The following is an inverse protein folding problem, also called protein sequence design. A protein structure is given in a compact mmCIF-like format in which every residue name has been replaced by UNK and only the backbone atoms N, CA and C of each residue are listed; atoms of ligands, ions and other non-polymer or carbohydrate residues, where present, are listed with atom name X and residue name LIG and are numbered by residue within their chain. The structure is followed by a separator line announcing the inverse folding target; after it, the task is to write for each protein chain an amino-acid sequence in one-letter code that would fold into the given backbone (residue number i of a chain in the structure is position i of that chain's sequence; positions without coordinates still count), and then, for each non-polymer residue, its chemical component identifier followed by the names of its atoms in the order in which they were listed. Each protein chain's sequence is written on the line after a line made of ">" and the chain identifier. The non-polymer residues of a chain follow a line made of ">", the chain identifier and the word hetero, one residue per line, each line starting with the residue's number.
data_IF_508414786722
#
_entry.id   IF_508414786722
#
_cell.length_a   1.000
_cell.length_b   1.000
_cell.length_c   1.000
_cell.angle_alpha   90.00
_cell.angle_beta   90.00
_cell.angle_gamma   90.00
#
_symmetry.space_group_name_H-M   'P 1'
#
loop_
_entity.id
_entity.type
_entity.pdbx_description
1 polymer ?
#
# COMPACT_ATOMS: atom_id res chain seq x y z
N UNK A 1 -42.28 -30.61 -40.13
CA UNK A 1 -41.43 -29.69 -41.39
C UNK A 1 -41.46 -28.54 -40.94
N UNK A 2 -40.45 -28.07 -39.96
CA UNK A 2 -39.69 -26.79 -40.58
C UNK A 2 -38.77 -26.51 -40.39
N UNK A 3 -38.01 -26.14 -41.42
CA UNK A 3 -36.26 -26.04 -41.46
C UNK A 3 -36.07 -24.73 -42.04
N UNK A 4 -35.52 -23.64 -40.71
CA UNK A 4 -35.07 -22.77 -40.89
C UNK A 4 -33.75 -22.39 -40.29
N UNK A 5 -32.44 -23.12 -41.17
CA UNK A 5 -31.16 -22.22 -40.88
C UNK A 5 -30.64 -21.32 -40.68
N UNK A 6 -30.13 -20.23 -39.61
CA UNK A 6 -29.64 -19.17 -39.87
C UNK A 6 -28.79 -18.73 -40.99
N UNK A 7 -28.96 -17.69 -42.18
CA UNK A 7 -28.10 -17.55 -43.17
C UNK A 7 -26.98 -17.01 -42.39
N UNK A 8 -25.64 -17.15 -42.60
CA UNK A 8 -24.51 -16.53 -43.00
C UNK A 8 -24.11 -15.61 -44.01
N UNK A 9 -24.30 -14.24 -43.63
CA UNK A 9 -23.55 -13.35 -44.37
C UNK A 9 -23.19 -12.58 -43.69
N UNK A 10 -21.73 -11.86 -43.02
CA UNK A 10 -21.49 -10.58 -43.17
C UNK A 10 -19.87 -10.93 -43.57
N UNK A 11 -20.32 -10.57 -45.09
CA UNK A 11 -18.87 -10.43 -45.95
C UNK A 11 -18.56 -8.72 -45.76
N UNK A 12 -17.89 -8.31 -44.26
CA UNK A 12 -18.07 -7.07 -44.43
C UNK A 12 -16.18 -7.36 -45.43
N UNK A 13 -16.71 -5.58 -46.52
CA UNK A 13 -15.52 -5.67 -47.23
C UNK A 13 -14.33 -5.38 -46.42
N UNK A 14 -13.01 -6.67 -47.02
CA UNK A 14 -12.16 -6.41 -46.43
C UNK A 14 -11.41 -4.24 -46.51
N UNK A 15 -11.91 -3.66 -47.50
CA UNK A 15 -11.32 -2.69 -47.61
C UNK A 15 -11.60 -1.15 -47.07
N UNK A 16 -13.32 -1.82 -46.21
CA UNK A 16 -14.18 -1.11 -45.03
C UNK A 16 -13.01 -0.87 -43.86
N UNK A 17 -12.98 -2.50 -43.69
CA UNK A 17 -12.45 -2.44 -42.03
C UNK A 17 -11.25 -1.79 -42.02
N UNK A 18 -10.29 -2.08 -42.95
CA UNK A 18 -8.67 -1.87 -43.24
C UNK A 18 -8.81 -0.17 -43.25
N UNK A 19 -10.05 0.81 -43.95
CA UNK A 19 -10.26 2.27 -43.90
C UNK A 19 -10.25 2.10 -42.35
N UNK A 20 -11.82 1.85 -41.85
CA UNK A 20 -12.16 2.31 -40.51
C UNK A 20 -10.56 2.16 -39.16
N UNK A 21 -9.89 0.98 -39.77
CA UNK A 21 -8.52 0.64 -38.75
C UNK A 21 -7.48 1.90 -38.83
N UNK A 22 -7.71 2.59 -40.23
CA UNK A 22 -6.30 3.37 -40.49
C UNK A 22 -7.05 5.18 -39.76
N UNK A 23 -8.47 5.04 -39.54
CA UNK A 23 -9.31 6.45 -38.75
C UNK A 23 -8.90 6.30 -37.76
N UNK A 24 -9.12 4.85 -37.10
CA UNK A 24 -9.02 5.32 -35.30
C UNK A 24 -7.46 4.84 -35.16
N UNK A 25 -6.93 4.80 -35.61
CA UNK A 25 -4.90 4.55 -35.31
C UNK A 25 -5.09 6.34 -35.68
N UNK A 26 -5.18 6.78 -36.89
CA UNK A 26 -4.85 8.26 -37.00
C UNK A 26 -5.67 9.25 -36.09
N UNK A 27 -6.62 8.75 -35.34
CA UNK A 27 -7.36 9.92 -34.59
C UNK A 27 -6.68 9.60 -33.18
N UNK A 28 -6.60 8.85 -32.95
CA UNK A 28 -5.38 8.16 -31.38
C UNK A 28 -3.94 9.02 -31.89
N UNK A 29 -3.59 8.89 -32.90
CA UNK A 29 -1.64 9.98 -33.27
C UNK A 29 -2.18 11.01 -33.08
N UNK A 30 -3.10 12.03 -33.61
CA UNK A 30 -3.57 12.84 -34.04
C UNK A 30 -2.73 13.51 -35.19
N UNK A 31 -2.65 12.83 -36.20
CA UNK A 31 -2.62 12.66 -37.75
C UNK A 31 -4.12 12.55 -38.66
N UNK A 32 -4.04 13.85 -39.19
CA UNK A 32 -5.08 13.76 -40.50
C UNK A 32 -4.57 13.36 -41.26
N UNK A 33 -5.23 11.46 -41.36
CA UNK A 33 -5.20 10.64 -42.95
C UNK A 33 -6.04 10.97 -43.50
N UNK A 34 -5.68 11.21 -44.83
CA UNK A 34 -7.53 10.66 -45.95
C UNK A 34 -6.96 9.38 -45.95
N UNK A 35 -8.19 8.67 -45.79
CA UNK A 35 -7.82 7.40 -46.32
C UNK A 35 -7.79 7.13 -47.86
N UNK A 36 -8.50 7.85 -48.68
CA UNK A 36 -8.75 7.60 -49.79
C UNK A 36 -7.88 8.04 -50.91
N UNK A 37 -6.87 8.62 -50.03
CA UNK A 37 -5.34 9.10 -51.51
C UNK A 37 -4.07 9.09 -50.95
N UNK A 38 -3.82 7.88 -50.02
CA UNK A 38 -2.65 7.47 -48.82
C UNK A 38 -1.43 6.76 -49.85
N UNK A 39 -0.28 7.20 -50.16
CA UNK A 39 0.57 6.21 -50.89
C UNK A 39 1.29 5.18 -49.87
N UNK A 40 1.68 4.32 -50.46
CA UNK A 40 2.68 3.44 -50.21
C UNK A 40 3.42 4.22 -49.07
N UNK A 41 4.13 4.96 -49.67
CA UNK A 41 5.57 5.36 -48.62
C UNK A 41 4.83 6.35 -47.66
N UNK A 42 3.43 7.47 -47.93
CA UNK A 42 2.62 7.57 -46.67
C UNK A 42 2.42 6.85 -45.20
N UNK A 43 1.70 5.67 -45.86
CA UNK A 43 1.69 4.55 -44.62
C UNK A 43 2.83 4.42 -43.77
N UNK A 44 3.79 4.34 -44.70
CA UNK A 44 5.20 3.88 -44.23
C UNK A 44 5.83 4.60 -43.27
N UNK A 45 5.52 5.72 -43.37
CA UNK A 45 6.28 6.42 -42.60
C UNK A 45 5.28 7.21 -41.57
N UNK A 46 4.15 7.11 -41.73
CA UNK A 46 3.17 7.27 -40.29
C UNK A 46 2.81 5.87 -39.70
N UNK A 47 3.21 4.51 -39.98
CA UNK A 47 3.74 3.72 -39.23
C UNK A 47 5.12 3.84 -38.52
N UNK A 48 6.24 4.10 -38.86
CA UNK A 48 7.49 4.31 -38.65
C UNK A 48 7.26 5.32 -37.25
N UNK A 49 6.25 6.11 -37.46
CA UNK A 49 6.22 7.45 -36.62
C UNK A 49 5.25 7.07 -35.47
N UNK A 50 4.28 6.10 -35.56
CA UNK A 50 3.21 5.68 -34.93
C UNK A 50 4.32 4.32 -33.37
N UNK A 51 4.66 3.71 -34.29
CA UNK A 51 5.96 2.83 -33.60
C UNK A 51 6.88 3.48 -32.99
N UNK A 52 7.31 4.16 -33.24
CA UNK A 52 8.61 5.03 -32.49
C UNK A 52 7.76 5.80 -31.56
N UNK A 53 6.53 6.72 -31.42
CA UNK A 53 6.03 6.58 -30.23
C UNK A 53 5.42 5.87 -29.45
N UNK A 54 4.94 4.76 -29.93
CA UNK A 54 4.91 3.56 -28.89
C UNK A 54 6.08 3.25 -28.26
N UNK A 55 7.37 3.04 -29.08
CA UNK A 55 8.32 2.70 -28.29
C UNK A 55 8.96 3.74 -26.93
N UNK A 56 8.96 5.03 -27.27
CA UNK A 56 9.12 5.73 -26.61
C UNK A 56 8.23 6.00 -25.25
N UNK A 57 6.49 5.63 -25.60
CA UNK A 57 5.97 5.50 -24.63
C UNK A 57 6.13 4.44 -23.41
N UNK A 58 6.39 3.06 -24.02
CA UNK A 58 6.47 2.14 -23.29
C UNK A 58 7.75 2.45 -22.87
N UNK A 59 8.93 2.90 -23.39
CA UNK A 59 9.79 3.24 -22.22
C UNK A 59 10.14 4.23 -21.31
N UNK A 60 9.06 5.58 -21.55
CA UNK A 60 8.45 5.90 -20.52
C UNK A 60 7.91 5.45 -18.83
N UNK A 61 6.73 4.76 -19.39
CA UNK A 61 6.56 3.80 -18.76
C UNK A 61 7.47 2.81 -18.06
N UNK A 62 8.33 2.11 -18.89
CA UNK A 62 8.43 1.10 -17.93
C UNK A 62 9.97 1.92 -16.73
N UNK A 63 10.57 3.26 -16.89
CA UNK A 63 11.38 3.72 -16.49
C UNK A 63 10.68 4.57 -15.25
N UNK A 64 9.00 5.37 -15.42
CA UNK A 64 8.01 5.02 -14.06
C UNK A 64 7.85 4.28 -13.43
N UNK A 65 8.03 3.08 -13.90
CA UNK A 65 7.40 1.78 -12.84
C UNK A 65 8.87 1.61 -12.38
N UNK A 66 9.96 1.51 -12.81
CA UNK A 66 11.14 1.04 -12.13
C UNK A 66 11.31 2.42 -11.01
N UNK A 67 11.09 3.47 -11.31
CA UNK A 67 11.37 4.52 -10.37
C UNK A 67 10.44 4.82 -9.16
N UNK A 68 9.32 4.27 -9.21
CA UNK A 68 7.69 4.08 -8.88
C UNK A 68 8.32 2.53 -7.56
N UNK A 69 9.26 1.28 -8.34
CA UNK A 69 9.29 0.09 -7.54
C UNK A 69 10.56 0.74 -6.33
N UNK A 70 11.24 1.49 -6.62
CA UNK A 70 12.62 1.72 -6.26
C UNK A 70 12.41 2.42 -4.75
N UNK A 71 11.41 3.34 -5.60
CA UNK A 71 10.73 4.39 -4.17
C UNK A 71 9.93 3.27 -3.39
N UNK A 72 9.16 2.95 -3.20
CA UNK A 72 8.28 1.94 -2.51
C UNK A 72 9.15 0.83 -2.25
N UNK A 73 10.24 0.04 -2.27
CA UNK A 73 11.04 -0.74 -1.99
C UNK A 73 11.87 -0.14 -0.91
N UNK A 74 12.32 1.60 -1.03
CA UNK A 74 13.05 2.72 -0.05
C UNK A 74 11.77 2.86 1.29
N UNK A 75 10.75 3.25 1.05
CA UNK A 75 10.11 3.16 1.84
C UNK A 75 9.80 2.11 2.61
N UNK A 76 9.01 1.05 2.41
CA UNK A 76 9.30 -0.58 2.81
C UNK A 76 10.34 -0.81 4.04
N UNK A 77 11.60 -0.50 3.30
CA UNK A 77 12.66 -0.38 4.27
C UNK A 77 12.79 0.64 5.60
N UNK A 78 12.37 1.59 5.41
CA UNK A 78 12.36 2.58 5.89
C UNK A 78 11.04 2.20 7.11
N UNK A 79 10.25 2.12 7.15
CA UNK A 79 8.99 1.29 7.86
C UNK A 79 9.44 -0.16 8.47
N UNK A 80 9.96 -1.18 7.78
CA UNK A 80 10.62 -2.34 8.32
C UNK A 80 11.68 -1.55 9.85
N UNK A 81 12.51 -1.04 9.79
CA UNK A 81 13.16 -0.20 10.87
C UNK A 81 12.29 0.13 11.61
N UNK A 82 11.36 1.39 11.42
CA UNK A 82 10.37 1.64 12.55
C UNK A 82 9.57 0.40 12.87
N UNK A 83 9.63 -0.48 12.68
CA UNK A 83 8.84 -1.94 13.10
C UNK A 83 9.75 -2.43 14.08
N UNK A 84 11.16 -2.69 13.35
CA UNK A 84 12.05 -3.32 14.50
C UNK A 84 12.32 -2.46 15.91
N UNK A 85 12.46 -0.96 15.84
CA UNK A 85 12.39 -0.25 16.94
C UNK A 85 11.05 -0.54 17.71
N UNK A 86 9.66 -0.86 17.21
CA UNK A 86 8.71 -0.99 17.69
C UNK A 86 8.45 -2.15 18.41
N UNK A 87 9.17 -3.43 17.79
CA UNK A 87 8.71 -4.69 18.36
C UNK A 87 10.30 -4.80 19.65
N UNK A 88 11.24 -3.73 19.47
CA UNK A 88 12.22 -3.73 20.97
C UNK A 88 11.61 -2.94 22.34
N UNK A 89 10.98 -2.45 21.68
CA UNK A 89 9.93 -1.58 23.03
C UNK A 89 9.34 -2.36 23.73
N UNK A 90 8.46 -3.72 23.00
CA UNK A 90 8.01 -3.93 23.86
C UNK A 90 8.30 -5.18 24.99
N UNK A 91 7.76 -5.35 25.22
CA UNK A 91 8.03 -6.62 26.57
C UNK A 91 8.96 -7.87 26.52
N UNK A 92 10.19 -8.20 26.28
CA UNK A 92 10.63 -9.66 26.07
C UNK A 92 9.91 -11.09 26.64
N UNK A 93 9.62 -10.75 27.56
CA UNK A 93 8.70 -11.60 28.49
C UNK A 93 8.05 -11.10 29.41
N UNK A 94 6.96 -12.16 29.50
CA UNK A 94 5.65 -11.78 30.89
C UNK A 94 6.43 -11.46 32.02
N UNK A 95 5.95 -10.85 33.08
CA UNK A 95 6.45 -11.26 34.79
C UNK A 95 6.27 -12.21 35.21
N UNK A 96 6.98 -13.01 35.94
CA UNK A 96 6.68 -14.48 36.73
C UNK A 96 6.11 -14.11 37.93
N UNK A 97 5.32 -14.50 38.07
CA UNK A 97 3.68 -14.55 38.88
C UNK A 97 3.21 -15.85 39.56
N UNK A 98 3.86 -15.97 40.60
CA UNK A 98 3.05 -17.52 41.04
C UNK A 98 1.47 -17.57 41.11
N UNK A 99 1.21 -18.41 40.51
CA UNK A 99 -0.50 -18.68 40.59
C UNK A 99 -0.64 -18.05 38.92
N UNK A 100 0.03 -17.56 38.42
CA UNK A 100 -0.45 -16.53 37.10
C UNK A 100 0.64 -17.02 35.88
N UNK A 101 0.01 -17.37 34.56
CA UNK A 101 0.54 -17.51 33.91
C UNK A 101 0.20 -16.61 32.35
N UNK A 102 0.76 -16.08 31.78
CA UNK A 102 0.86 -14.92 30.41
C UNK A 102 1.64 -15.58 29.24
N UNK A 103 0.66 -15.13 28.15
CA UNK A 103 0.98 -14.78 26.95
C UNK A 103 0.88 -13.45 26.07
N UNK A 104 1.54 -13.47 25.63
CA UNK A 104 1.21 -12.53 24.45
C UNK A 104 1.69 -12.58 23.22
N UNK A 105 1.15 -12.65 22.06
CA UNK A 105 1.31 -12.20 20.54
C UNK A 105 1.00 -10.89 20.06
N UNK A 106 2.47 -10.52 19.72
CA UNK A 106 2.14 -9.33 18.48
C UNK A 106 2.25 -8.85 17.20
N UNK A 107 1.25 -9.58 16.58
CA UNK A 107 0.88 -9.33 15.15
C UNK A 107 0.65 -7.59 14.25
N UNK A 108 1.21 -7.04 14.49
CA UNK A 108 1.41 -5.57 13.30
C UNK A 108 0.23 -5.94 12.22
N UNK A 109 -0.51 -5.39 11.40
CA UNK A 109 -1.32 -5.62 10.45
C UNK A 109 -0.71 -4.74 9.36
N UNK A 110 0.79 -4.19 9.15
CA UNK A 110 1.65 -3.87 8.31
C UNK A 110 3.49 -3.40 8.95
N UNK A 111 4.08 -2.46 8.66
CA UNK A 111 5.76 -2.42 8.98
C UNK A 111 5.47 -1.54 10.41
N UNK A 112 4.06 -0.37 11.02
CA UNK A 112 3.81 0.18 12.19
C UNK A 112 2.51 -0.53 12.24
N UNK A 113 2.60 -0.44 13.61
CA UNK A 113 1.26 -0.41 14.74
C UNK A 113 1.06 0.65 15.47
N UNK A 114 -0.58 0.99 15.77
CA UNK A 114 -0.70 1.63 17.00
C UNK A 114 -0.85 0.86 18.52
N UNK A 115 -0.98 -0.32 18.40
CA UNK A 115 -1.63 -1.27 19.42
C UNK A 115 -0.21 -1.41 20.39
N UNK A 116 0.03 -1.03 21.83
CA UNK A 116 1.08 -1.39 22.64
C UNK A 116 0.49 -2.25 23.81
N UNK A 117 1.47 -3.05 24.17
CA UNK A 117 1.16 -3.85 25.58
C UNK A 117 2.97 -3.93 26.11
N UNK A 118 2.43 -3.74 27.23
CA UNK A 118 3.18 -3.91 28.86
C UNK A 118 2.91 -4.46 29.90
N UNK A 119 3.79 -4.80 30.70
CA UNK A 119 3.88 -4.99 32.18
C UNK A 119 4.44 -4.21 32.87
N UNK A 120 3.74 -3.55 33.65
CA UNK A 120 3.78 -2.20 34.87
C UNK A 120 4.47 -3.15 36.05
N UNK A 121 4.94 -3.18 37.03
CA UNK A 121 5.24 -3.60 38.32
C UNK A 121 5.72 -2.03 39.04
N UNK A 122 4.54 -1.44 39.97
CA UNK A 122 4.36 -0.15 40.45
C UNK A 122 5.16 -0.32 41.50
N UNK A 123 4.48 -1.61 42.14
CA UNK A 123 5.27 -2.12 43.75
C UNK A 123 5.32 -3.49 43.70
N UNK A 124 5.72 -3.66 44.50
CA UNK A 124 6.06 -5.48 45.25
C UNK A 124 5.31 -6.21 45.12
N UNK A 125 3.14 -5.59 45.29
CA UNK A 125 2.74 -5.79 45.59
C UNK A 125 1.51 -5.97 44.48
N UNK A 126 2.02 -5.04 43.49
CA UNK A 126 0.92 -4.97 42.34
C UNK A 126 1.92 -5.06 41.17
N UNK A 127 0.92 -5.77 40.13
CA UNK A 127 1.55 -6.00 38.85
C UNK A 127 0.56 -5.93 38.26
N UNK A 128 0.39 -4.33 36.97
CA UNK A 128 -0.32 -3.96 36.02
C UNK A 128 -0.30 -4.98 34.72
N UNK A 129 -1.21 -5.14 33.92
CA UNK A 129 -1.20 -4.84 32.55
C UNK A 129 -1.27 -3.44 31.89
N UNK A 130 -0.61 -2.87 30.94
CA UNK A 130 -0.99 -2.02 29.96
C UNK A 130 -2.01 -2.30 28.48
N UNK A 131 -2.36 -1.77 28.25
CA UNK A 131 -2.32 -2.42 26.40
C UNK A 131 -3.81 -1.02 25.80
N UNK A 132 -3.11 -0.77 24.76
CA UNK A 132 -3.18 0.45 23.91
C UNK A 132 -3.42 0.42 22.79
N UNK A 133 -4.65 0.93 22.10
CA UNK A 133 -4.63 0.84 20.59
C UNK A 133 -4.79 2.46 20.02
N UNK A 134 -3.74 2.84 19.61
CA UNK A 134 -3.26 4.61 19.31
C UNK A 134 -4.39 4.70 17.79
N UNK A 135 -5.06 5.25 18.12
CA UNK A 135 -6.10 6.24 16.47
C UNK A 135 -4.84 6.03 15.78
N UNK A 136 -5.43 5.30 14.16
CA UNK A 136 -4.74 5.87 13.39
C UNK A 136 -3.96 4.61 12.70
N UNK A 137 -3.26 4.71 11.56
CA UNK A 137 -2.28 4.00 11.51
C UNK A 137 -0.87 3.55 10.64
N UNK A 138 0.10 3.32 10.24
CA UNK A 138 1.47 3.35 10.13
C UNK A 138 2.30 4.47 10.92
N UNK A 139 3.34 5.12 10.54
CA UNK A 139 4.47 5.82 11.08
C UNK A 139 3.58 6.57 11.89
N UNK A 140 2.47 7.71 11.93
CA UNK A 140 2.36 8.72 12.91
C UNK A 140 2.06 7.85 13.93
N UNK A 141 1.09 6.52 14.19
CA UNK A 141 0.72 6.26 15.48
C UNK A 141 1.50 5.13 15.98
N UNK A 142 2.51 4.82 15.12
CA UNK A 142 3.61 4.39 15.85
C UNK A 142 4.37 5.33 16.44
N UNK A 143 4.67 6.74 16.03
CA UNK A 143 5.46 7.39 17.37
C UNK A 143 4.58 7.72 18.84
N UNK A 144 3.13 7.77 18.07
CA UNK A 144 2.43 8.39 19.26
C UNK A 144 2.35 6.63 20.54
N UNK A 145 2.57 5.70 19.77
CA UNK A 145 2.62 4.52 20.47
C UNK A 145 3.97 4.73 21.60
N UNK A 146 5.31 4.61 21.10
CA UNK A 146 6.26 5.39 21.62
C UNK A 146 6.56 6.45 22.15
N UNK A 147 5.88 7.44 22.23
CA UNK A 147 5.81 8.34 23.58
C UNK A 147 4.86 7.69 24.25
N UNK A 148 3.66 7.07 24.51
CA UNK A 148 2.95 6.42 25.25
C UNK A 148 3.56 5.83 26.03
N UNK A 149 4.41 4.50 25.41
CA UNK A 149 5.54 3.82 26.51
C UNK A 149 6.39 4.64 27.07
N UNK A 150 6.67 5.77 26.79
CA UNK A 150 7.70 6.42 27.81
C UNK A 150 6.86 7.10 28.73
N UNK A 151 5.67 8.12 28.44
CA UNK A 151 4.56 8.12 29.31
C UNK A 151 4.68 7.41 31.03
N UNK A 152 4.24 6.29 30.03
CA UNK A 152 3.70 4.99 30.93
C UNK A 152 5.08 4.87 32.19
N UNK A 153 5.83 4.32 31.45
CA UNK A 153 7.35 4.14 32.03
C UNK A 153 7.82 5.32 33.27
N UNK A 154 7.56 6.32 32.52
CA UNK A 154 7.65 7.58 33.60
C UNK A 154 7.30 8.05 35.00
N UNK A 155 6.33 7.76 35.15
CA UNK A 155 4.71 8.27 35.43
C UNK A 155 3.97 7.25 36.32
N UNK A 156 3.91 6.26 35.82
CA UNK A 156 3.54 4.80 36.56
C UNK A 156 3.77 4.54 37.68
N UNK A 157 4.55 4.72 37.79
CA UNK A 157 5.37 3.70 38.85
C UNK A 157 5.09 3.98 40.59
N UNK A 158 4.23 4.60 40.74
CA UNK A 158 3.46 4.75 42.24
C UNK A 158 1.88 5.13 42.41
N UNK A 159 1.55 4.13 40.94
CA UNK A 159 0.25 4.41 40.96
C UNK A 159 -0.68 3.21 41.85
N UNK A 160 -1.31 3.58 42.16
CA UNK A 160 -2.72 2.02 43.11
C UNK A 160 -3.07 1.52 41.86
N UNK A 161 -4.17 2.17 40.89
CA UNK A 161 -5.18 1.48 40.48
C UNK A 161 -5.01 1.87 39.16
N UNK A 162 -5.60 1.32 37.99
CA UNK A 162 -6.23 1.28 36.68
C UNK A 162 -6.50 2.56 36.42
N UNK A 163 -7.30 3.31 36.99
CA UNK A 163 -8.29 4.61 36.66
C UNK A 163 -7.52 5.99 37.29
N UNK A 164 -6.64 5.69 37.80
CA UNK A 164 -5.64 7.01 38.72
C UNK A 164 -4.76 6.83 37.25
N UNK A 165 -3.50 5.37 36.69
CA UNK A 165 -2.82 5.44 35.97
C UNK A 165 -3.60 6.38 34.44
N UNK A 166 -4.58 6.06 34.26
CA UNK A 166 -5.43 6.86 33.03
C UNK A 166 -5.53 8.08 33.12
N UNK A 167 -5.99 8.86 34.46
CA UNK A 167 -6.63 9.69 34.60
C UNK A 167 -4.89 10.78 34.41
N UNK A 168 -4.18 9.79 35.14
CA UNK A 168 -2.73 11.02 34.92
C UNK A 168 -1.72 10.61 33.66
N UNK A 169 -2.24 9.72 32.94
CA UNK A 169 -1.67 9.63 31.14
C UNK A 169 -2.64 11.10 30.31
N UNK A 170 -3.62 10.96 30.55
CA UNK A 170 -4.41 11.95 29.88
C UNK A 170 -4.20 13.23 30.42
N UNK A 171 -3.97 13.77 31.44
CA UNK A 171 -4.06 14.97 31.83
C UNK A 171 -1.81 15.48 31.62
N UNK A 172 -1.35 14.81 30.48
CA UNK A 172 0.26 15.11 30.25
C UNK A 172 0.05 15.16 28.71
#
# INVERSE_FOLDING_TARGET
>A
MDSSLPQSSSSEDPLEETSELIQKISEINGALIDPENLSRDDLLEYLNRATSLMIRQNQNIQELRHHFTDTLTKLNLEMSQVRDVQESLLPNYPPQIEGLDFASEYLPSGHASGDYYDFLRPTDQLVGSFLADVSGHGAPSAVVMAITRVLVHEHLQKVQSAGEALSLINQL
#
